data_IF_566630346735
#
_entry.id   IF_566630346735
#
_cell.length_a   1.000
_cell.length_b   1.000
_cell.length_c   1.000
_cell.angle_alpha   90.00
_cell.angle_beta   90.00
_cell.angle_gamma   90.00
#
_symmetry.space_group_name_H-M   'P 1'
#
loop_
_entity.id
_entity.type
_entity.pdbx_description
1 polymer ?
#
# COMPACT_ATOMS: atom_id res chain seq x y z
N UNK A 1 25.96 -8.60 -22.17
CA UNK A 1 26.87 -8.86 -21.31
C UNK A 1 27.11 -9.89 -20.29
N UNK A 2 27.58 -10.91 -20.06
CA UNK A 2 26.85 -12.04 -19.20
C UNK A 2 27.92 -11.52 -17.89
N UNK A 3 26.50 -11.25 -16.64
CA UNK A 3 27.28 -11.09 -15.30
C UNK A 3 27.99 -11.91 -14.93
N UNK A 4 28.80 -11.81 -14.10
CA UNK A 4 29.89 -12.77 -13.60
C UNK A 4 29.22 -13.39 -12.00
N UNK A 5 28.96 -14.78 -12.39
CA UNK A 5 28.14 -15.34 -11.17
C UNK A 5 30.07 -16.00 -10.07
N UNK A 6 29.11 -15.27 -8.75
CA UNK A 6 30.09 -15.48 -7.89
C UNK A 6 29.50 -16.69 -7.12
N UNK A 7 30.11 -17.81 -7.15
CA UNK A 7 30.07 -19.05 -6.57
C UNK A 7 28.84 -19.67 -6.67
N UNK A 8 28.17 -20.46 -5.92
CA UNK A 8 27.46 -21.66 -5.93
C UNK A 8 26.29 -21.11 -5.34
N UNK A 9 26.23 -20.58 -3.97
CA UNK A 9 25.48 -19.73 -2.73
C UNK A 9 24.10 -19.21 -3.71
N UNK A 10 24.33 -18.75 -4.82
CA UNK A 10 23.33 -17.45 -5.45
C UNK A 10 23.04 -16.51 -4.75
N UNK A 11 23.93 -15.82 -4.46
CA UNK A 11 24.00 -14.56 -3.33
C UNK A 11 23.92 -13.73 -4.60
N UNK A 12 24.05 -13.72 -5.73
CA UNK A 12 23.82 -12.29 -7.10
C UNK A 12 22.73 -12.78 -7.85
N UNK A 13 21.84 -13.49 -7.22
CA UNK A 13 20.32 -13.68 -7.96
C UNK A 13 19.97 -12.57 -8.33
N UNK A 14 19.89 -11.12 -7.54
CA UNK A 14 18.84 -9.51 -7.47
C UNK A 14 19.92 -9.43 -8.78
N UNK A 15 21.71 -9.72 -9.29
CA UNK A 15 21.37 -8.86 -10.41
C UNK A 15 20.71 -9.54 -11.51
N UNK A 16 20.24 -10.64 -11.92
CA UNK A 16 19.80 -11.55 -12.88
C UNK A 16 18.07 -10.95 -12.95
N UNK A 17 17.63 -9.98 -11.87
CA UNK A 17 15.89 -9.68 -12.15
C UNK A 17 16.16 -8.23 -12.55
N UNK A 18 15.51 -7.75 -13.91
CA UNK A 18 15.09 -6.54 -14.35
C UNK A 18 14.07 -6.05 -12.97
N UNK A 19 13.67 -5.65 -12.07
CA UNK A 19 13.54 -5.07 -10.79
C UNK A 19 12.51 -3.98 -11.21
N UNK A 20 13.22 -3.17 -12.29
CA UNK A 20 12.38 -1.85 -12.71
C UNK A 20 10.97 -2.51 -13.92
N UNK A 21 10.89 -3.71 -14.68
CA UNK A 21 10.29 -4.33 -15.31
C UNK A 21 9.48 -5.09 -14.19
N UNK A 22 9.69 -5.56 -13.37
CA UNK A 22 9.04 -6.87 -12.94
C UNK A 22 7.87 -5.35 -12.05
N UNK A 23 8.24 -4.68 -11.37
CA UNK A 23 7.87 -3.19 -10.77
C UNK A 23 6.34 -2.72 -11.68
N UNK A 24 6.77 -1.99 -13.02
CA UNK A 24 5.80 -1.81 -13.81
C UNK A 24 4.49 -2.85 -13.92
N UNK A 25 5.24 -4.20 -14.43
CA UNK A 25 4.73 -5.64 -15.12
C UNK A 25 3.17 -5.58 -14.13
N UNK A 26 3.86 -5.47 -12.16
CA UNK A 26 3.04 -5.91 -11.06
C UNK A 26 1.65 -4.89 -11.49
N UNK A 27 2.14 -3.18 -11.25
CA UNK A 27 1.05 -2.30 -11.00
C UNK A 27 0.21 -2.44 -11.90
N UNK A 28 1.16 -2.20 -13.41
CA UNK A 28 -0.26 -2.37 -14.25
C UNK A 28 -0.74 -4.04 -14.35
N UNK A 29 -0.41 -4.86 -13.94
CA UNK A 29 -1.45 -6.02 -13.91
C UNK A 29 -2.62 -5.71 -13.03
N UNK A 30 -2.37 -5.14 -11.56
CA UNK A 30 -3.16 -4.68 -10.70
C UNK A 30 -4.29 -3.54 -11.36
N UNK A 31 -3.42 -2.50 -11.78
CA UNK A 31 -4.71 -1.88 -12.67
C UNK A 31 -5.54 -2.28 -13.78
N UNK A 32 -5.19 -2.72 -14.00
CA UNK A 32 -6.33 -4.04 -15.24
C UNK A 32 -7.13 -4.59 -14.46
N UNK A 33 -6.94 -5.39 -13.69
CA UNK A 33 -7.77 -5.77 -12.85
C UNK A 33 -8.79 -5.02 -11.70
N UNK A 34 -8.26 -3.82 -11.71
CA UNK A 34 -9.12 -3.18 -10.68
C UNK A 34 -10.04 -2.14 -11.47
N UNK A 35 -9.49 -1.66 -12.90
CA UNK A 35 -10.49 -1.14 -13.95
C UNK A 35 -11.61 -1.95 -14.57
N UNK A 36 -11.35 -3.40 -14.44
CA UNK A 36 -12.22 -4.12 -14.45
C UNK A 36 -13.64 -4.53 -13.29
N UNK A 37 -13.32 -4.54 -12.28
CA UNK A 37 -13.82 -4.48 -10.71
C UNK A 37 -15.10 -3.47 -11.00
N UNK A 38 -15.84 -3.69 -9.94
CA UNK A 38 -16.67 -2.23 -9.56
C UNK A 38 -16.33 -1.44 -8.40
N UNK A 39 -14.74 -1.82 -8.11
CA UNK A 39 -14.15 -1.01 -6.90
C UNK A 39 -13.47 0.38 -7.57
N UNK A 40 -13.60 1.64 -6.80
CA UNK A 40 -13.16 2.96 -7.16
C UNK A 40 -11.54 2.50 -6.57
N UNK A 41 -11.16 1.96 -6.00
CA UNK A 41 -10.08 2.11 -5.22
C UNK A 41 -9.50 0.62 -4.44
N UNK A 42 -8.25 0.11 -4.54
CA UNK A 42 -7.60 -1.03 -3.28
C UNK A 42 -6.90 -0.18 -2.27
N UNK A 43 -7.10 -0.60 -1.41
CA UNK A 43 -6.49 0.26 -0.16
C UNK A 43 -5.73 -1.37 0.40
N UNK A 44 -4.69 -1.56 0.68
CA UNK A 44 -3.92 -2.62 0.74
C UNK A 44 -2.70 -2.74 2.33
N UNK A 45 -3.38 -3.27 3.22
CA UNK A 45 -2.07 -3.16 4.54
C UNK A 45 -1.49 -4.94 4.68
N UNK A 46 -1.61 -5.51 3.45
CA UNK A 46 -1.06 -6.76 3.88
C UNK A 46 0.83 -6.37 3.29
N UNK A 47 1.71 -6.58 3.85
CA UNK A 47 2.96 -6.70 3.71
C UNK A 47 3.41 -6.87 2.38
N UNK A 48 2.62 -8.46 1.77
CA UNK A 48 2.73 -8.44 0.47
C UNK A 48 2.63 -7.75 -0.69
N UNK A 49 1.31 -7.21 -0.38
CA UNK A 49 0.21 -6.54 -1.84
C UNK A 49 0.61 -5.25 -1.39
N UNK A 50 1.24 -4.36 0.07
CA UNK A 50 1.77 -3.46 -0.29
C UNK A 50 3.62 -3.14 -0.87
N UNK A 51 4.40 -4.80 -0.86
CA UNK A 51 4.82 -4.65 -1.63
C UNK A 51 4.89 -5.06 -3.13
N UNK A 52 3.91 -5.66 -3.50
CA UNK A 52 3.28 -6.14 -4.82
C UNK A 52 2.94 -4.66 -5.39
N UNK A 53 2.36 -3.52 -5.02
CA UNK A 53 2.06 -2.60 -5.22
C UNK A 53 2.88 -1.16 -5.65
N UNK A 54 3.81 -1.31 -4.97
CA UNK A 54 5.09 -0.22 -4.67
C UNK A 54 5.84 -0.48 -4.95
N UNK A 55 6.28 -2.02 -4.90
CA UNK A 55 7.91 -2.16 -4.91
C UNK A 55 8.54 -1.78 -3.88
N UNK A 56 8.43 -1.40 -2.49
CA UNK A 56 9.09 -1.30 -1.51
C UNK A 56 8.52 -2.29 0.01
N UNK A 57 9.75 -2.79 0.81
CA UNK A 57 9.66 -3.32 1.89
C UNK A 57 10.65 -2.98 3.14
N UNK A 58 9.91 -3.22 4.54
CA UNK A 58 10.26 -2.54 5.56
C UNK A 58 10.52 -3.76 6.51
N UNK A 59 10.84 -4.67 6.49
CA UNK A 59 11.51 -6.14 7.29
C UNK A 59 10.23 -6.03 8.51
N UNK A 60 10.50 -6.47 9.50
CA UNK A 60 9.62 -6.81 10.46
C UNK A 60 8.59 -5.69 11.08
N UNK A 61 8.57 -4.42 10.86
CA UNK A 61 7.96 -3.22 11.15
C UNK A 61 6.33 -3.46 10.05
N UNK A 62 6.52 -4.42 9.48
CA UNK A 62 5.26 -4.76 8.43
C UNK A 62 4.30 -5.66 9.40
N UNK A 63 4.67 -6.09 11.10
CA UNK A 63 3.67 -6.72 11.44
C UNK A 63 1.88 -5.71 12.04
N UNK A 64 2.55 -4.66 12.33
CA UNK A 64 1.80 -3.63 12.63
C UNK A 64 0.93 -3.04 11.28
N UNK A 65 -0.29 -3.69 10.82
CA UNK A 65 -0.95 -3.58 9.54
C UNK A 65 -1.31 -2.22 9.32
N UNK A 66 -1.86 -1.08 10.47
CA UNK A 66 -1.63 0.29 10.62
C UNK A 66 -1.15 1.21 10.23
N UNK A 67 0.62 0.18 10.69
CA UNK A 67 1.77 1.35 10.25
C UNK A 67 2.40 1.59 8.84
N UNK A 68 1.22 0.79 8.54
CA UNK A 68 2.27 0.49 6.72
C UNK A 68 0.70 0.21 5.81
N UNK A 69 0.73 0.92 5.06
CA UNK A 69 -0.58 0.94 3.68
C UNK A 69 -0.69 1.75 2.72
N UNK A 70 -0.82 1.11 1.72
CA UNK A 70 -0.90 1.56 0.35
C UNK A 70 -2.71 2.05 -0.16
N UNK A 71 -2.75 3.11 -0.76
CA UNK A 71 -4.14 3.27 -1.19
C UNK A 71 -3.40 3.05 -2.87
N UNK A 72 -4.04 2.43 -4.15
CA UNK A 72 -4.00 2.27 -5.47
C UNK A 72 -5.55 3.03 -5.83
N UNK A 73 -5.45 4.04 -6.30
CA UNK A 73 -7.11 4.73 -6.84
C UNK A 73 -6.80 3.99 -8.25
N UNK A 74 -8.22 3.88 -8.62
CA UNK A 74 -8.49 3.26 -9.93
C UNK A 74 -8.00 4.02 -11.45
N UNK A 75 -7.72 5.50 -11.11
CA UNK A 75 -7.44 6.16 -12.43
C UNK A 75 -5.97 6.93 -11.84
N UNK A 76 -5.30 6.62 -10.99
CA UNK A 76 -3.84 7.30 -10.38
C UNK A 76 -3.20 6.12 -10.06
N UNK A 77 -1.79 6.60 -9.56
CA UNK A 77 -0.18 5.84 -9.55
C UNK A 77 -0.89 5.64 -7.17
N UNK A 78 -0.03 4.54 -7.28
CA UNK A 78 -0.55 4.06 -5.48
C UNK A 78 0.62 5.40 -4.91
N UNK A 79 -0.34 5.58 -3.65
CA UNK A 79 0.00 6.37 -2.19
C UNK A 79 0.74 5.16 -1.21
N UNK A 80 1.53 5.47 -0.96
CA UNK A 80 2.17 4.54 0.23
C UNK A 80 2.09 5.46 1.51
N UNK A 81 1.59 4.82 2.67
CA UNK A 81 1.91 5.81 4.08
C UNK A 81 2.79 4.78 4.95
N UNK A 82 4.50 4.82 4.95
CA UNK A 82 4.92 4.55 5.87
C UNK A 82 5.39 5.55 7.39
N UNK A 83 6.05 4.60 8.17
CA UNK A 83 6.40 5.58 9.06
C UNK A 83 7.40 6.50 8.75
N UNK A 84 7.83 7.98 9.88
CA UNK A 84 8.55 9.02 9.37
C UNK A 84 9.93 8.56 8.63
N UNK A 85 10.25 7.75 9.07
CA UNK A 85 11.78 7.94 8.56
C UNK A 85 11.84 6.69 7.28
N UNK A 86 11.29 5.63 7.69
CA UNK A 86 11.06 5.14 6.16
C UNK A 86 10.12 5.37 4.98
N UNK A 87 9.05 6.42 5.35
CA UNK A 87 8.83 7.45 3.93
C UNK A 87 9.74 8.32 3.63
N UNK A 88 10.66 8.84 4.77
CA UNK A 88 11.62 9.82 3.96
C UNK A 88 12.50 8.96 2.96
N UNK A 89 13.12 7.73 3.99
CA UNK A 89 13.46 6.72 2.63
C UNK A 89 13.29 6.71 1.62
N UNK A 90 11.96 6.40 1.40
CA UNK A 90 11.55 6.00 -0.27
C UNK A 90 11.18 7.49 -0.92
N UNK A 91 11.03 8.33 -0.43
CA UNK A 91 11.17 9.60 -1.21
C UNK A 91 12.69 9.34 -2.17
N UNK A 92 13.52 9.51 -1.49
CA UNK A 92 14.75 9.26 -1.72
C UNK A 92 15.43 8.33 -2.86
N UNK A 93 15.10 7.13 -2.27
CA UNK A 93 15.75 5.73 -3.21
C UNK A 93 14.25 5.15 -4.07
N UNK A 94 13.73 5.91 -4.36
CA UNK A 94 12.10 5.18 -5.02
C UNK A 94 11.18 6.52 -5.75
N UNK A 95 12.24 6.61 -6.56
CA UNK A 95 11.92 7.47 -7.20
C UNK A 95 10.17 7.52 -8.03
N UNK A 96 9.81 6.34 -8.39
CA UNK A 96 8.40 6.17 -8.80
C UNK A 96 7.45 6.57 -7.72
N UNK A 97 7.58 6.18 -6.30
CA UNK A 97 6.91 7.04 -5.36
C UNK A 97 6.82 8.80 -5.65
N UNK A 98 8.14 8.94 -5.51
CA UNK A 98 8.21 10.17 -4.97
C UNK A 98 7.82 10.84 -4.19
N UNK A 99 6.88 11.96 -3.93
CA UNK A 99 6.03 12.13 -2.79
C UNK A 99 4.88 11.58 -2.58
N UNK A 100 4.62 10.54 -3.37
CA UNK A 100 3.11 9.56 -3.07
C UNK A 100 3.58 8.52 -1.96
N UNK A 101 5.04 8.39 -1.54
CA UNK A 101 5.72 8.17 -0.24
C UNK A 101 5.52 9.32 0.82
N UNK A 102 4.43 9.02 1.84
CA UNK A 102 4.30 10.07 2.86
C UNK A 102 4.28 9.23 4.44
N UNK A 103 4.49 10.21 5.13
CA UNK A 103 4.65 9.49 6.51
C UNK A 103 3.40 9.36 6.92
N UNK A 104 2.63 8.14 7.64
CA UNK A 104 1.79 7.30 7.84
C UNK A 104 1.63 8.07 9.58
N UNK A 105 0.89 7.42 9.89
CA UNK A 105 -0.02 7.27 11.54
C UNK A 105 0.39 6.49 12.19
N UNK A 106 1.26 6.51 13.12
CA UNK A 106 1.86 5.46 14.01
C UNK A 106 0.45 4.78 15.03
N UNK A 107 0.63 3.67 14.65
CA UNK A 107 -0.33 2.69 15.44
C UNK A 107 0.09 1.84 16.18
N UNK A 108 1.22 1.36 16.68
CA UNK A 108 1.60 0.59 17.32
C UNK A 108 0.63 -0.39 18.02
N UNK A 109 0.67 -1.44 18.13
CA UNK A 109 -0.25 -2.65 19.15
C UNK A 109 0.58 -2.33 20.34
N UNK A 110 -0.38 -2.17 21.29
CA UNK A 110 -0.54 -2.01 22.95
C UNK A 110 0.27 -0.69 23.28
N UNK A 111 0.38 0.17 22.29
CA UNK A 111 0.95 1.61 22.62
C UNK A 111 -0.03 2.72 22.26
N UNK A 112 -0.85 2.37 21.55
CA UNK A 112 -2.30 3.51 21.15
C UNK A 112 -3.41 3.05 22.12
N UNK A 113 -4.07 3.95 22.25
CA UNK A 113 -5.09 3.59 22.66
C UNK A 113 -6.58 4.04 21.93
N UNK A 114 -7.79 3.84 21.65
CA UNK A 114 -9.02 4.41 21.13
C UNK A 114 -9.10 5.46 21.12
N UNK A 115 -9.19 6.36 21.78
CA UNK A 115 -8.96 7.82 22.72
C UNK A 115 -7.93 8.54 21.99
N UNK A 116 -6.78 8.25 21.51
CA UNK A 116 -5.89 8.76 20.79
C UNK A 116 -6.22 9.19 19.27
N UNK A 117 -7.42 8.48 18.54
CA UNK A 117 -8.21 9.03 17.67
C UNK A 117 -7.28 8.39 16.27
N UNK A 118 -6.40 7.62 16.31
CA UNK A 118 -5.34 6.75 15.59
C UNK A 118 -5.85 6.60 13.98
N UNK A 119 -7.07 5.40 14.57
CA UNK A 119 -7.88 5.02 13.67
C UNK A 119 -8.80 5.76 12.32
N UNK A 120 -9.29 6.83 13.25
CA UNK A 120 -10.12 7.88 12.61
C UNK A 120 -8.56 8.89 11.66
N UNK A 121 -8.14 9.30 12.36
CA UNK A 121 -6.78 10.28 11.90
C UNK A 121 -6.24 9.25 10.42
N UNK A 122 -6.49 7.96 10.06
CA UNK A 122 -5.81 6.95 9.00
C UNK A 122 -6.85 7.35 8.34
N UNK A 123 -8.31 6.87 8.57
CA UNK A 123 -9.96 7.02 7.92
C UNK A 123 -9.84 8.18 7.06
N UNK A 124 -10.01 9.23 7.80
CA UNK A 124 -9.94 10.65 6.97
C UNK A 124 -8.75 10.99 6.28
N UNK A 125 -7.16 10.47 6.34
CA UNK A 125 -6.26 10.77 5.24
C UNK A 125 -7.20 9.72 4.08
N UNK A 126 -7.55 8.83 3.96
CA UNK A 126 -8.21 7.88 2.99
C UNK A 126 -8.93 8.01 2.31
N UNK A 127 -10.09 9.27 2.91
CA UNK A 127 -11.23 10.12 2.93
C UNK A 127 -10.81 11.18 1.93
N UNK A 128 -10.23 11.66 2.29
CA UNK A 128 -9.67 13.13 1.53
C UNK A 128 -8.71 12.65 0.45
N UNK A 129 -8.26 11.47 0.35
CA UNK A 129 -7.47 11.05 -0.77
C UNK A 129 -8.31 11.30 -2.08
N UNK A 130 -9.75 10.34 -1.36
CA UNK A 130 -10.73 9.43 -2.65
C UNK A 130 -11.38 10.56 -2.89
N UNK A 131 -11.74 12.11 -2.13
CA UNK A 131 -12.48 12.82 -2.70
C UNK A 131 -11.93 13.86 -3.46
N UNK A 132 -10.29 14.02 -3.59
CA UNK A 132 -9.97 14.38 -4.65
C UNK A 132 -9.82 14.25 -5.80
N UNK A 133 -9.80 12.46 -5.57
CA UNK A 133 -9.98 11.95 -6.74
C UNK A 133 -11.21 11.73 -7.83
N UNK A 134 -12.42 12.52 -7.11
CA UNK A 134 -13.91 11.79 -7.26
C UNK A 134 -14.54 10.31 -7.18
N UNK A 135 -13.76 9.85 -5.87
CA UNK A 135 -13.64 8.19 -5.61
C UNK A 135 -14.19 7.96 -4.25
N UNK A 136 -14.83 8.61 -3.76
CA UNK A 136 -15.40 8.59 -2.27
C UNK A 136 -16.20 8.02 -2.29
N UNK A 137 -17.30 7.71 -3.54
CA UNK A 137 -18.56 7.32 -3.48
C UNK A 137 -18.11 5.74 -3.98
N UNK A 138 -17.02 5.61 -4.35
CA UNK A 138 -17.08 4.17 -4.98
C UNK A 138 -16.27 3.45 -4.02
N UNK A 139 -16.83 2.22 -4.10
CA UNK A 139 -16.62 1.08 -3.15
C UNK A 139 -14.82 0.99 -2.97
N UNK A 140 -14.43 0.51 -2.02
CA UNK A 140 -12.74 0.70 -1.33
C UNK A 140 -12.95 -1.10 -1.23
N UNK A 141 -12.17 -1.62 -1.74
CA UNK A 141 -11.57 -2.88 -2.22
C UNK A 141 -10.61 -2.78 -0.79
N UNK A 142 -10.44 -3.78 0.45
CA UNK A 142 -9.23 -3.43 0.98
C UNK A 142 -8.97 -5.19 1.36
N UNK A 143 -7.44 -5.47 1.32
CA UNK A 143 -7.49 -7.11 1.75
C UNK A 143 -7.38 -7.82 3.06
N UNK A 144 -6.74 -6.93 3.81
CA UNK A 144 -7.44 -7.49 5.27
C UNK A 144 -6.80 -6.01 6.00
N UNK A 145 -7.62 -5.73 7.11
CA UNK A 145 -7.90 -4.62 7.98
C UNK A 145 -8.02 -5.04 9.74
N UNK A 146 -7.29 -4.15 10.29
CA UNK A 146 -7.79 -4.16 11.83
C UNK A 146 -9.30 -3.72 12.07
N UNK A 147 -9.78 -4.05 12.83
CA UNK A 147 -11.46 -3.49 13.26
C UNK A 147 -11.82 -2.24 13.08
N UNK A 148 -10.55 -1.52 14.33
CA UNK A 148 -10.94 -0.13 14.49
C UNK A 148 -10.95 0.75 13.71
N UNK A 149 -9.65 -0.02 12.17
CA UNK A 149 -9.55 1.08 11.16
C UNK A 149 -10.62 0.88 10.44
N UNK A 150 -11.42 -0.10 10.06
CA UNK A 150 -12.93 -0.96 9.56
C UNK A 150 -13.59 0.23 9.81
N UNK A 151 -13.96 0.07 11.10
CA UNK A 151 -15.28 0.87 12.27
C UNK A 151 -15.01 2.53 11.33
N UNK A 152 -13.87 2.85 11.26
CA UNK A 152 -13.53 4.12 11.50
C UNK A 152 -13.87 4.93 9.88
N UNK A 153 -13.57 3.74 8.75
CA UNK A 153 -13.75 4.22 7.26
C UNK A 153 -15.25 4.24 7.10
N UNK A 154 -16.06 3.21 7.74
CA UNK A 154 -17.26 2.98 7.49
C UNK A 154 -17.56 4.18 8.21
N UNK A 155 -17.40 4.91 9.13
CA UNK A 155 -17.89 6.28 10.02
C UNK A 155 -17.68 7.45 9.16
N UNK A 156 -16.38 7.53 8.20
CA UNK A 156 -16.08 8.44 6.84
C UNK A 156 -17.03 8.14 6.20
N UNK A 157 -18.07 7.09 6.14
CA UNK A 157 -19.14 6.84 4.50
C UNK A 157 -18.75 6.38 3.87
N UNK A 158 -17.37 5.46 3.78
CA UNK A 158 -16.81 5.01 2.78
C UNK A 158 -17.74 3.21 2.77
N UNK A 159 -17.37 3.03 1.49
CA UNK A 159 -18.08 1.79 1.06
C UNK A 159 -17.01 0.57 0.95
N UNK A 160 -16.88 -0.46 2.12
CA UNK A 160 -15.73 -0.90 1.98
C UNK A 160 -16.20 -2.81 1.62
N UNK A 161 -15.02 -2.87 0.40
CA UNK A 161 -15.93 -4.21 0.55
C UNK A 161 -14.41 -5.19 -0.02
N UNK A 162 -14.51 -6.36 0.02
CA UNK A 162 -13.59 -7.46 -0.13
C UNK A 162 -12.60 -7.06 -1.40
N UNK A 163 -11.70 -7.07 -1.10
CA UNK A 163 -10.54 -6.66 -1.96
C UNK A 163 -8.57 -7.70 -2.15
N UNK A 164 -9.40 -8.85 -1.55
CA UNK A 164 -7.98 -10.02 -1.19
C UNK A 164 -8.24 -10.52 -2.55
N UNK A 165 -9.61 -10.60 -2.87
CA UNK A 165 -9.91 -11.54 -4.21
C UNK A 165 -9.17 -11.04 -5.67
N UNK A 166 -9.35 -9.62 -5.75
CA UNK A 166 -8.44 -8.87 -6.68
C UNK A 166 -6.85 -9.36 -6.28
N UNK A 167 -6.13 -9.50 -5.24
CA UNK A 167 -5.18 -9.26 -5.25
C UNK A 167 -4.24 -11.11 -5.49
N UNK A 168 -5.44 -12.04 -5.55
CA UNK A 168 -4.73 -12.97 -5.60
C UNK A 168 -5.51 -13.56 -7.40
N UNK A 169 -5.74 -12.85 -8.06
CA UNK A 169 -5.85 -13.20 -9.49
C UNK A 169 -3.87 -12.86 -9.94
#
# INVERSE_FOLDING_TARGET
>A
MALPTYGTMAVDWENRVDFDRLRRERLARAKALLAKSEMGSLLCFDMNNVRYLTATHIGTWAQDKANRFTLLPQNDEPILWDFGSAARHHQLHCPWLGERSRPGISMLRGAITPEMGRAEDVARKIRIELEMRGLHKEPVGIDIIELPVLFALQKEGLKVVDGQALMSE
#
